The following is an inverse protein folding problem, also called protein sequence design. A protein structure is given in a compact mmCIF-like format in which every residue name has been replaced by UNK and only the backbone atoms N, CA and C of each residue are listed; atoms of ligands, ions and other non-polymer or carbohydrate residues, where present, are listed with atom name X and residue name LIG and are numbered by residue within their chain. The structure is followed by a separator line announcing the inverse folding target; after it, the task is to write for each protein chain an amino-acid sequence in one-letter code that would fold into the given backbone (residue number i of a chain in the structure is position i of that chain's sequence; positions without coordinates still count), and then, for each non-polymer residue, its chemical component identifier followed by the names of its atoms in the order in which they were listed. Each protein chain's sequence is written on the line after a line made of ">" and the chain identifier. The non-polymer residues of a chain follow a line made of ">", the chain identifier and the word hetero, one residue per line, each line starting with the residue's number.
data_IF_591338680170
#
_entry.id   IF_591338680170
#
_cell.length_a   1.000
_cell.length_b   1.000
_cell.length_c   1.000
_cell.angle_alpha   90.00
_cell.angle_beta   90.00
_cell.angle_gamma   90.00
#
_symmetry.space_group_name_H-M   'P 1'
#
loop_
_entity.id
_entity.type
_entity.pdbx_description
1 polymer ?
2 water ?
#
# COMPACT_ATOMS: atom_id res chain seq x y z
N UNK A 12 -3.75 13.80 20.40
CA UNK A 12 -4.43 13.80 19.11
C UNK A 12 -4.72 12.38 18.62
N UNK A 13 -3.67 11.58 18.43
CA UNK A 13 -3.83 10.25 17.88
C UNK A 13 -4.50 9.31 18.88
N UNK A 14 -5.57 8.66 18.43
CA UNK A 14 -6.29 7.65 19.19
C UNK A 14 -6.09 6.30 18.52
N UNK A 15 -6.68 5.26 19.12
CA UNK A 15 -6.56 3.92 18.55
C UNK A 15 -7.29 3.79 17.22
N UNK A 16 -8.15 4.74 16.87
CA UNK A 16 -8.73 4.74 15.53
C UNK A 16 -7.64 4.88 14.49
N UNK A 17 -6.59 5.66 14.80
CA UNK A 17 -5.43 5.72 13.92
C UNK A 17 -4.64 4.41 13.95
N UNK A 18 -4.69 3.69 15.07
CA UNK A 18 -4.04 2.38 15.13
C UNK A 18 -4.78 1.36 14.27
N UNK A 19 -6.11 1.29 14.41
CA UNK A 19 -6.90 0.43 13.54
C UNK A 19 -6.67 0.77 12.07
N UNK A 20 -6.44 2.04 11.76
CA UNK A 20 -6.23 2.43 10.37
C UNK A 20 -4.89 1.93 9.85
N UNK A 21 -3.85 1.98 10.68
CA UNK A 21 -2.55 1.43 10.28
C UNK A 21 -2.66 -0.07 10.03
N UNK A 22 -3.37 -0.77 10.91
CA UNK A 22 -3.76 -2.16 10.65
C UNK A 22 -4.34 -2.32 9.26
N UNK A 23 -5.41 -1.57 8.97
CA UNK A 23 -6.15 -1.78 7.73
C UNK A 23 -5.33 -1.38 6.52
N UNK A 24 -4.42 -0.42 6.66
CA UNK A 24 -3.59 -0.03 5.53
C UNK A 24 -2.66 -1.17 5.12
N UNK A 25 -1.95 -1.78 6.08
CA UNK A 25 -1.08 -2.89 5.72
C UNK A 25 -1.88 -4.06 5.16
N UNK A 26 -3.12 -4.25 5.63
CA UNK A 26 -3.96 -5.30 5.07
C UNK A 26 -4.29 -5.03 3.61
N UNK A 27 -4.65 -3.79 3.29
CA UNK A 27 -4.95 -3.44 1.91
C UNK A 27 -3.68 -3.46 1.07
N UNK A 28 -2.53 -3.14 1.69
CA UNK A 28 -1.26 -3.18 0.97
C UNK A 28 -0.93 -4.60 0.52
N UNK A 29 -1.14 -5.58 1.40
CA UNK A 29 -0.90 -6.95 0.98
C UNK A 29 -1.95 -7.40 -0.03
N UNK A 30 -3.19 -6.93 0.11
CA UNK A 30 -4.19 -7.21 -0.90
C UNK A 30 -3.84 -6.56 -2.23
N UNK A 31 -3.17 -5.40 -2.22
CA UNK A 31 -2.70 -4.80 -3.46
C UNK A 31 -1.67 -5.69 -4.15
N UNK A 32 -0.68 -6.18 -3.39
CA UNK A 32 0.36 -7.00 -4.00
C UNK A 32 -0.20 -8.34 -4.46
N UNK A 33 -1.17 -8.88 -3.73
CA UNK A 33 -1.80 -10.12 -4.16
C UNK A 33 -2.49 -9.93 -5.51
N UNK A 34 -3.32 -8.89 -5.63
CA UNK A 34 -3.99 -8.62 -6.90
C UNK A 34 -2.99 -8.38 -8.02
N UNK A 35 -1.92 -7.65 -7.73
CA UNK A 35 -0.88 -7.38 -8.72
C UNK A 35 -0.29 -8.67 -9.28
N UNK A 36 0.09 -9.60 -8.40
CA UNK A 36 0.67 -10.86 -8.86
C UNK A 36 -0.38 -11.80 -9.44
N UNK A 37 -1.63 -11.71 -8.97
CA UNK A 37 -2.69 -12.45 -9.64
C UNK A 37 -2.92 -11.92 -11.05
N UNK A 38 -2.95 -10.59 -11.20
CA UNK A 38 -3.17 -10.01 -12.52
C UNK A 38 -2.07 -10.40 -13.50
N UNK A 39 -0.82 -10.38 -13.04
CA UNK A 39 0.28 -10.71 -13.94
C UNK A 39 0.23 -12.17 -14.39
N UNK A 40 -0.45 -13.03 -13.63
CA UNK A 40 -0.58 -14.43 -14.00
C UNK A 40 -1.73 -14.62 -14.99
N UNK A 41 -2.90 -14.06 -14.68
CA UNK A 41 -4.11 -14.34 -15.45
C UNK A 41 -4.39 -13.30 -16.52
N UNK A 42 -3.88 -12.07 -16.37
CA UNK A 42 -4.07 -11.01 -17.36
C UNK A 42 -5.55 -10.73 -17.61
N UNK A 43 -6.28 -10.46 -16.52
CA UNK A 43 -7.72 -10.21 -16.60
C UNK A 43 -8.03 -8.77 -16.24
N UNK A 44 -8.82 -8.06 -17.06
CA UNK A 44 -9.11 -6.65 -16.77
C UNK A 44 -9.87 -6.44 -15.47
N UNK A 45 -10.70 -7.40 -15.05
CA UNK A 45 -11.43 -7.24 -13.80
C UNK A 45 -10.50 -7.22 -12.60
N UNK A 46 -9.43 -8.03 -12.62
CA UNK A 46 -8.46 -7.99 -11.53
C UNK A 46 -7.76 -6.64 -11.47
N UNK A 47 -7.49 -6.04 -12.63
CA UNK A 47 -6.91 -4.70 -12.66
C UNK A 47 -7.81 -3.70 -11.96
N UNK A 48 -9.12 -3.79 -12.18
CA UNK A 48 -10.05 -2.89 -11.51
C UNK A 48 -10.02 -3.07 -10.00
N UNK A 49 -10.01 -4.32 -9.53
CA UNK A 49 -9.90 -4.58 -8.10
C UNK A 49 -8.62 -3.98 -7.54
N UNK A 50 -7.51 -4.15 -8.26
CA UNK A 50 -6.24 -3.60 -7.80
C UNK A 50 -6.30 -2.09 -7.65
N UNK A 51 -6.89 -1.39 -8.63
CA UNK A 51 -7.01 0.06 -8.51
C UNK A 51 -8.01 0.44 -7.43
N UNK A 52 -9.06 -0.37 -7.25
CA UNK A 52 -9.98 -0.13 -6.14
C UNK A 52 -9.27 -0.25 -4.80
N UNK A 53 -8.43 -1.29 -4.64
CA UNK A 53 -7.65 -1.43 -3.42
C UNK A 53 -6.64 -0.30 -3.27
N UNK A 54 -5.97 0.06 -4.37
CA UNK A 54 -5.04 1.20 -4.34
C UNK A 54 -5.76 2.48 -3.96
N UNK A 55 -6.96 2.70 -4.50
CA UNK A 55 -7.77 3.85 -4.11
C UNK A 55 -8.15 3.81 -2.63
N UNK A 56 -8.52 2.63 -2.13
CA UNK A 56 -8.84 2.47 -0.71
C UNK A 56 -7.64 2.79 0.17
N UNK A 57 -6.44 2.38 -0.24
CA UNK A 57 -5.25 2.73 0.53
C UNK A 57 -4.99 4.23 0.49
N UNK A 58 -5.13 4.84 -0.69
CA UNK A 58 -4.98 6.28 -0.82
C UNK A 58 -5.89 7.03 0.15
N UNK A 59 -7.15 6.59 0.26
CA UNK A 59 -8.09 7.29 1.13
C UNK A 59 -7.66 7.20 2.59
N UNK A 60 -7.18 6.03 3.02
CA UNK A 60 -6.74 5.88 4.41
C UNK A 60 -5.47 6.68 4.68
N UNK A 61 -4.55 6.73 3.71
CA UNK A 61 -3.35 7.54 3.88
C UNK A 61 -3.70 9.01 4.08
N UNK A 62 -4.69 9.51 3.33
CA UNK A 62 -5.14 10.89 3.50
C UNK A 62 -5.68 11.12 4.91
N UNK A 63 -6.52 10.20 5.39
CA UNK A 63 -7.00 10.28 6.77
C UNK A 63 -5.88 10.07 7.78
N UNK A 64 -4.74 9.53 7.36
CA UNK A 64 -3.59 9.33 8.21
C UNK A 64 -2.60 10.49 8.16
N UNK A 65 -2.93 11.57 7.44
CA UNK A 65 -2.05 12.73 7.37
C UNK A 65 -1.83 13.31 8.76
N UNK A 66 -0.58 13.56 9.09
CA UNK A 66 -0.21 13.90 10.46
C UNK A 66 -0.03 12.63 11.27
N UNK A 67 -0.71 12.56 12.41
CA UNK A 67 -0.62 11.41 13.33
C UNK A 67 0.80 11.26 13.87
N UNK A 71 5.52 14.55 6.85
CA UNK A 71 6.59 13.74 7.43
C UNK A 71 7.31 12.92 6.36
N UNK A 72 8.44 12.34 6.76
CA UNK A 72 9.27 11.56 5.84
C UNK A 72 8.55 10.28 5.41
N UNK A 73 8.12 9.46 6.37
CA UNK A 73 7.51 8.18 6.05
C UNK A 73 6.20 8.36 5.29
N UNK A 74 5.45 9.41 5.60
CA UNK A 74 4.21 9.69 4.88
C UNK A 74 4.49 9.98 3.41
N UNK A 75 5.51 10.81 3.14
CA UNK A 75 5.79 11.18 1.76
C UNK A 75 6.22 9.97 0.94
N UNK A 76 7.02 9.08 1.53
CA UNK A 76 7.48 7.90 0.81
C UNK A 76 6.32 6.97 0.48
N UNK A 77 5.35 6.86 1.39
CA UNK A 77 4.19 6.02 1.12
C UNK A 77 3.37 6.57 -0.04
N UNK A 78 3.24 7.89 -0.12
CA UNK A 78 2.48 8.48 -1.22
C UNK A 78 3.20 8.30 -2.55
N UNK A 79 4.54 8.36 -2.56
CA UNK A 79 5.27 8.17 -3.81
C UNK A 79 5.18 6.74 -4.30
N UNK A 80 5.34 5.76 -3.40
CA UNK A 80 5.21 4.36 -3.80
C UNK A 80 3.81 4.08 -4.33
N UNK A 81 2.79 4.60 -3.65
CA UNK A 81 1.42 4.46 -4.13
C UNK A 81 1.27 5.00 -5.54
N UNK A 82 1.89 6.15 -5.83
CA UNK A 82 1.80 6.72 -7.17
C UNK A 82 2.61 5.92 -8.17
N UNK A 83 3.79 5.44 -7.77
CA UNK A 83 4.62 4.63 -8.66
C UNK A 83 3.99 3.29 -8.98
N UNK A 84 3.13 2.77 -8.10
CA UNK A 84 2.43 1.51 -8.34
C UNK A 84 1.13 1.70 -9.11
N UNK A 85 0.93 2.86 -9.73
CA UNK A 85 -0.35 3.15 -10.37
C UNK A 85 -0.62 2.25 -11.57
N UNK A 86 0.42 1.88 -12.31
CA UNK A 86 0.27 1.09 -13.52
C UNK A 86 0.82 -0.32 -13.31
N UNK A 87 0.12 -1.30 -13.86
CA UNK A 87 0.48 -2.71 -13.69
C UNK A 87 1.41 -3.12 -14.82
N UNK A 88 2.68 -3.38 -14.50
CA UNK A 88 3.66 -3.85 -15.46
C UNK A 88 3.97 -5.31 -15.16
N UNK A 89 3.79 -6.18 -16.15
CA UNK A 89 4.01 -7.60 -16.01
C UNK A 89 5.06 -8.07 -17.01
N UNK A 90 5.75 -9.15 -16.66
CA UNK A 90 6.79 -9.71 -17.52
C UNK A 90 6.94 -11.18 -17.17
N UNK A 91 6.54 -12.06 -18.10
CA UNK A 91 6.64 -13.51 -17.92
C UNK A 91 5.85 -13.99 -16.70
N UNK A 92 4.57 -13.61 -16.68
CA UNK A 92 3.60 -14.00 -15.66
C UNK A 92 3.90 -13.43 -14.28
N UNK A 93 4.90 -12.55 -14.16
CA UNK A 93 5.19 -11.91 -12.90
C UNK A 93 5.30 -10.40 -13.06
N UNK A 94 5.35 -9.68 -11.94
CA UNK A 94 5.54 -8.22 -12.03
C UNK A 94 6.90 -7.90 -12.62
N UNK A 95 6.99 -6.74 -13.27
CA UNK A 95 8.28 -6.25 -13.73
C UNK A 95 9.22 -6.11 -12.54
N UNK A 96 10.52 -6.21 -12.83
CA UNK A 96 11.51 -6.13 -11.76
C UNK A 96 11.40 -4.82 -10.99
N UNK A 97 11.20 -3.71 -11.69
CA UNK A 97 11.08 -2.42 -11.01
C UNK A 97 9.77 -2.34 -10.24
N UNK A 98 8.69 -2.90 -10.80
CA UNK A 98 7.43 -2.98 -10.08
C UNK A 98 7.55 -3.85 -8.83
N UNK A 99 8.26 -4.97 -8.94
CA UNK A 99 8.42 -5.86 -7.80
C UNK A 99 9.24 -5.21 -6.69
N UNK A 100 10.26 -4.42 -7.07
CA UNK A 100 11.07 -3.73 -6.07
C UNK A 100 10.24 -2.65 -5.37
N UNK A 101 9.34 -2.01 -6.10
CA UNK A 101 8.46 -1.01 -5.50
C UNK A 101 7.47 -1.65 -4.54
N UNK A 102 6.87 -2.78 -4.94
CA UNK A 102 5.96 -3.50 -4.05
C UNK A 102 6.65 -3.87 -2.75
N UNK A 103 7.90 -4.33 -2.83
CA UNK A 103 8.65 -4.68 -1.63
C UNK A 103 8.90 -3.45 -0.76
N UNK A 104 9.34 -2.35 -1.38
CA UNK A 104 9.58 -1.12 -0.63
C UNK A 104 8.30 -0.59 -0.01
N UNK A 105 7.19 -0.66 -0.75
CA UNK A 105 5.91 -0.19 -0.24
C UNK A 105 5.47 -0.99 0.98
N UNK A 106 5.69 -2.31 0.96
CA UNK A 106 5.34 -3.14 2.12
C UNK A 106 6.21 -2.81 3.33
N UNK A 107 7.48 -2.47 3.12
CA UNK A 107 8.34 -2.17 4.26
C UNK A 107 8.04 -0.80 4.85
N UNK A 108 7.70 0.18 4.01
CA UNK A 108 7.25 1.46 4.53
C UNK A 108 5.95 1.31 5.33
N UNK A 109 5.08 0.39 4.91
CA UNK A 109 3.86 0.12 5.67
C UNK A 109 4.17 -0.49 7.03
N UNK A 110 5.15 -1.40 7.08
CA UNK A 110 5.59 -1.95 8.36
C UNK A 110 6.13 -0.86 9.26
N UNK A 111 6.94 0.04 8.70
CA UNK A 111 7.45 1.17 9.47
C UNK A 111 6.30 2.04 9.97
N UNK A 112 5.29 2.26 9.12
CA UNK A 112 4.15 3.08 9.50
C UNK A 112 3.42 2.50 10.71
N UNK A 113 3.23 1.18 10.73
CA UNK A 113 2.60 0.53 11.89
C UNK A 113 3.41 0.79 13.15
N UNK A 114 4.73 0.59 13.08
CA UNK A 114 5.59 0.86 14.23
C UNK A 114 5.47 2.30 14.69
N UNK A 115 5.67 3.25 13.76
CA UNK A 115 5.62 4.67 14.11
C UNK A 115 4.25 5.05 14.67
N UNK A 116 3.18 4.60 14.01
CA UNK A 116 1.84 4.91 14.50
C UNK A 116 1.64 4.40 15.92
N UNK A 117 2.10 3.17 16.20
CA UNK A 117 1.79 2.58 17.50
C UNK A 117 2.61 3.25 18.61
N UNK A 118 3.79 3.79 18.31
CA UNK A 118 4.52 4.51 19.35
C UNK A 118 3.85 5.84 19.69
N UNK A 119 3.36 6.56 18.68
CA UNK A 119 2.77 7.88 18.96
C UNK A 119 1.38 7.80 19.56
N UNK A 120 0.64 6.71 19.33
CA UNK A 120 -0.71 6.58 19.88
C UNK A 120 -0.68 6.20 21.36
N UNK A 121 0.48 5.87 21.90
CA UNK A 121 0.56 5.45 23.30
C UNK A 121 1.64 6.13 24.12
N UNK A 122 2.58 6.85 23.51
CA UNK A 122 3.63 7.51 24.29
C UNK A 122 3.28 8.97 24.54
#
# INVERSE_FOLDING_TARGET
>A
NALSDQAAVTNRSTLIDARRSEAMTNVALEMERSYRQYCVLDDPTLAKVYQSQRKRYSDMLDAHAGVLPDDKLYQALRQDLNALAQLQCKDSGPEAAAAARLEAFANANTEMVQATRTVVYSRGQQLQQEIAER
#
